data_IF_073102796500
#
_entry.id   IF_073102796500
#
_cell.length_a   1.000
_cell.length_b   1.000
_cell.length_c   1.000
_cell.angle_alpha   90.00
_cell.angle_beta   90.00
_cell.angle_gamma   90.00
#
_symmetry.space_group_name_H-M   'P 1'
#
loop_
_entity.id
_entity.type
_entity.pdbx_description
1 polymer ?
#
# COMPACT_ATOMS: atom_id res chain seq x y z
N UNK A 1 14.08 42.90 -45.28
CA UNK A 1 13.36 41.59 -46.10
C UNK A 1 13.19 40.86 -45.33
N UNK A 2 12.43 40.00 -44.23
CA UNK A 2 11.22 40.08 -44.73
C UNK A 2 11.29 38.13 -45.13
N UNK A 3 9.99 37.32 -44.20
CA UNK A 3 9.97 35.97 -44.38
C UNK A 3 10.67 35.26 -43.73
N UNK A 4 9.61 34.55 -42.71
CA UNK A 4 8.53 34.07 -42.70
C UNK A 4 8.22 32.97 -42.17
N UNK A 5 6.97 32.92 -40.74
CA UNK A 5 6.77 31.83 -40.02
C UNK A 5 5.31 31.03 -40.50
N UNK A 6 5.35 29.58 -40.84
CA UNK A 6 4.34 28.80 -40.85
C UNK A 6 3.71 28.43 -39.91
N UNK A 7 2.40 28.92 -39.18
CA UNK A 7 1.42 28.27 -38.43
C UNK A 7 0.76 27.13 -39.52
N UNK A 8 0.54 26.18 -38.53
CA UNK A 8 -0.12 25.29 -39.49
C UNK A 8 -0.54 24.35 -37.93
N UNK A 9 -2.17 24.31 -37.31
CA UNK A 9 -2.46 23.40 -36.47
C UNK A 9 -2.69 21.93 -36.86
N UNK A 10 -2.48 21.07 -35.99
CA UNK A 10 -2.88 19.58 -36.27
C UNK A 10 -2.95 19.05 -34.81
N UNK A 11 -4.43 19.24 -34.41
CA UNK A 11 -5.08 18.76 -32.97
C UNK A 11 -5.03 17.41 -32.92
N UNK A 12 -3.97 16.62 -32.34
CA UNK A 12 -4.25 15.33 -32.62
C UNK A 12 -4.55 15.28 -31.18
N UNK A 13 -5.95 14.51 -30.85
CA UNK A 13 -6.25 14.25 -29.03
C UNK A 13 -5.54 13.17 -28.46
N UNK A 14 -4.52 13.51 -27.66
CA UNK A 14 -4.07 12.53 -26.91
C UNK A 14 -4.93 12.01 -25.97
N UNK A 15 -5.81 10.53 -26.23
CA UNK A 15 -6.65 9.56 -25.24
C UNK A 15 -5.65 9.21 -24.50
N UNK A 16 -5.93 9.54 -22.98
CA UNK A 16 -4.82 8.75 -21.91
C UNK A 16 -5.43 7.17 -22.10
N UNK A 17 -4.32 6.62 -21.64
CA UNK A 17 -4.24 5.04 -21.29
C UNK A 17 -4.84 4.62 -19.94
N UNK A 18 -5.85 3.72 -20.62
CA UNK A 18 -6.79 3.46 -19.68
C UNK A 18 -6.28 2.27 -19.03
N UNK A 19 -4.95 2.04 -18.23
CA UNK A 19 -4.55 1.15 -17.48
C UNK A 19 -4.63 1.71 -16.08
N UNK A 20 -4.51 2.60 -15.63
CA UNK A 20 -3.78 3.11 -14.59
C UNK A 20 -5.11 3.45 -13.66
N UNK A 21 -6.36 3.41 -14.27
CA UNK A 21 -7.47 3.42 -13.21
C UNK A 21 -7.71 2.22 -12.44
N UNK A 22 -6.90 0.95 -13.05
CA UNK A 22 -7.77 -0.19 -12.41
C UNK A 22 -6.45 -0.68 -10.97
N UNK A 23 -5.96 0.01 -11.13
CA UNK A 23 -5.01 -0.08 -9.50
C UNK A 23 -5.71 0.87 -8.18
N UNK A 24 -6.31 1.82 -8.41
CA UNK A 24 -7.04 2.74 -7.76
C UNK A 24 -7.88 1.84 -7.13
N UNK A 25 -8.56 1.01 -7.92
CA UNK A 25 -10.04 0.84 -7.67
C UNK A 25 -9.39 -0.61 -6.85
N UNK A 26 -8.27 -1.69 -6.44
CA UNK A 26 -8.37 -2.86 -6.02
C UNK A 26 -8.18 -2.30 -4.68
N UNK A 27 -7.71 -1.14 -3.90
CA UNK A 27 -7.18 -0.58 -3.09
C UNK A 27 -8.31 -1.09 -1.59
N UNK A 28 -9.79 -1.27 -2.02
CA UNK A 28 -10.58 -0.86 -1.59
C UNK A 28 -11.57 -1.93 -0.78
N UNK A 29 -10.92 -3.56 -1.39
CA UNK A 29 -11.46 -4.74 -0.92
C UNK A 29 -10.87 -5.65 -0.31
N UNK A 30 -9.88 -5.06 0.70
CA UNK A 30 -9.23 -6.00 1.66
C UNK A 30 -9.93 -6.34 2.81
N UNK A 31 -10.99 -5.38 3.31
CA UNK A 31 -12.04 -5.65 4.42
C UNK A 31 -13.49 -6.08 4.38
N UNK A 32 -13.22 -6.94 3.35
CA UNK A 32 -15.02 -7.45 3.60
C UNK A 32 -14.80 -9.11 3.62
N UNK A 33 -14.97 -9.54 4.61
CA UNK A 33 -15.34 -10.67 4.77
C UNK A 33 -16.24 -11.20 4.95
N UNK A 34 -16.73 -12.43 4.35
CA UNK A 34 -18.54 -12.75 4.74
C UNK A 34 -18.37 -13.71 5.78
N UNK A 35 -19.80 -13.33 6.49
CA UNK A 35 -20.14 -13.81 8.08
C UNK A 35 -20.21 -15.13 7.59
N UNK A 36 -19.43 -16.03 9.29
CA UNK A 36 -19.78 -17.39 9.85
C UNK A 36 -21.00 -17.27 10.36
N UNK A 37 -22.48 -18.11 10.19
CA UNK A 37 -23.49 -18.14 10.35
C UNK A 37 -23.34 -19.62 11.13
N UNK A 38 -23.43 -19.41 12.35
CA UNK A 38 -23.92 -20.51 13.21
C UNK A 38 -25.36 -21.21 13.16
N UNK A 39 -25.84 -22.43 12.87
CA UNK A 39 -26.89 -23.33 13.10
C UNK A 39 -27.28 -24.56 12.32
N UNK A 40 -27.43 -25.96 13.43
CA UNK A 40 -28.23 -26.24 12.80
C UNK A 40 -27.59 -28.16 12.82
N UNK A 41 -27.58 -28.53 14.14
CA UNK A 41 -27.33 -29.86 13.97
C UNK A 41 -29.13 -30.63 13.74
N UNK A 42 -28.99 -31.74 13.22
CA UNK A 42 -30.33 -32.49 13.24
C UNK A 42 -29.85 -34.20 12.99
N UNK A 43 -30.46 -35.28 13.95
CA UNK A 43 -30.08 -36.16 13.90
C UNK A 43 -30.90 -36.93 12.47
N UNK A 44 -29.97 -38.37 12.91
CA UNK A 44 -30.95 -39.39 12.01
C UNK A 44 -30.10 -40.63 11.79
N UNK A 45 -30.91 -41.11 13.13
CA UNK A 45 -30.67 -43.09 13.45
C UNK A 45 -31.75 -43.75 11.62
N UNK A 46 -30.99 -44.67 11.45
CA UNK A 46 -31.27 -45.84 10.90
C UNK A 46 -30.48 -47.10 10.69
N UNK A 47 -31.22 -47.86 11.08
CA UNK A 47 -30.85 -49.48 11.22
C UNK A 47 -30.20 -50.53 10.28
N UNK A 48 -29.64 -51.71 10.71
CA UNK A 48 -29.27 -52.79 10.21
C UNK A 48 -29.21 -53.48 8.58
N UNK A 49 -28.05 -54.25 8.24
CA UNK A 49 -28.06 -55.32 8.24
C UNK A 49 -27.20 -56.52 8.26
N UNK A 50 -27.31 -57.65 8.17
CA UNK A 50 -26.66 -58.87 8.83
C UNK A 50 -25.40 -59.23 7.32
N UNK A 51 -24.77 -60.53 8.32
CA UNK A 51 -24.01 -61.15 7.89
C UNK A 51 -22.62 -61.59 7.76
N UNK A 52 -22.17 -62.44 8.49
CA UNK A 52 -21.77 -63.95 8.59
C UNK A 52 -20.63 -64.51 8.26
N UNK A 53 -20.13 -65.28 9.13
CA UNK A 53 -18.75 -66.43 8.74
C UNK A 53 -17.53 -66.40 9.47
N UNK A 54 -18.11 -66.81 10.92
CA UNK A 54 -17.44 -68.26 10.95
C UNK A 54 -15.42 -68.71 10.81
N UNK A 55 -14.65 -69.21 11.06
CA UNK A 55 -14.01 -69.93 12.43
C UNK A 55 -12.70 -70.20 12.80
N UNK A 56 -12.36 -70.41 13.89
CA UNK A 56 -11.39 -71.15 14.70
C UNK A 56 -10.33 -70.74 14.74
N UNK A 57 -9.49 -70.44 16.00
CA UNK A 57 -8.36 -70.80 16.83
C UNK A 57 -6.87 -71.35 16.26
N UNK A 58 -5.89 -71.27 17.34
CA UNK A 58 -4.59 -71.53 17.28
C UNK A 58 -3.22 -70.83 18.01
N UNK A 59 -3.37 -70.96 19.15
CA UNK A 59 -2.71 -71.54 20.43
C UNK A 59 -0.97 -71.07 20.27
N UNK A 60 -0.15 -70.70 21.10
CA UNK A 60 0.86 -70.54 21.92
C UNK A 60 2.01 -69.41 21.94
N UNK A 61 2.02 -68.18 22.82
CA UNK A 61 3.44 -68.60 23.91
C UNK A 61 4.75 -67.94 23.27
N UNK A 62 5.17 -66.95 23.58
CA UNK A 62 6.48 -66.62 23.45
C UNK A 62 6.71 -64.94 23.81
N UNK A 63 7.67 -64.97 25.27
CA UNK A 63 8.43 -64.08 25.32
C UNK A 63 9.72 -63.42 24.73
N UNK A 64 9.54 -62.28 24.65
CA UNK A 64 11.16 -61.33 24.45
C UNK A 64 11.18 -60.10 24.33
N UNK A 65 11.60 -59.03 25.18
CA UNK A 65 12.02 -58.10 25.03
C UNK A 65 10.74 -57.06 24.55
N UNK A 66 11.26 -55.39 25.32
CA UNK A 66 10.87 -54.33 24.85
C UNK A 66 11.56 -53.63 23.49
N UNK A 67 11.12 -53.79 22.80
CA UNK A 67 11.58 -53.11 21.30
C UNK A 67 11.36 -51.39 21.43
N UNK A 68 12.54 -50.84 21.92
CA UNK A 68 12.45 -49.32 21.95
C UNK A 68 11.48 -48.86 20.81
N UNK A 69 10.43 -48.28 21.47
CA UNK A 69 9.44 -47.71 20.51
C UNK A 69 10.79 -46.59 20.58
N UNK A 70 10.88 -45.67 19.43
CA UNK A 70 11.33 -44.55 18.86
C UNK A 70 9.84 -43.58 19.12
N UNK A 71 9.84 -42.73 19.99
CA UNK A 71 9.16 -41.19 20.32
C UNK A 71 9.96 -41.27 18.98
N UNK A 72 9.14 -40.34 18.33
CA UNK A 72 9.77 -39.63 16.93
C UNK A 72 9.05 -38.35 17.55
N UNK A 73 10.08 -37.79 18.61
CA UNK A 73 10.03 -36.32 19.09
C UNK A 73 9.85 -35.30 17.85
N UNK A 74 8.38 -34.94 17.25
CA UNK A 74 7.70 -34.39 16.91
C UNK A 74 7.93 -33.11 17.44
N UNK A 75 9.20 -32.31 17.40
CA UNK A 75 9.91 -31.02 17.55
C UNK A 75 8.42 -30.43 17.14
N UNK A 76 7.32 -30.40 18.19
CA UNK A 76 7.00 -28.64 17.64
C UNK A 76 7.82 -27.44 17.90
N UNK A 77 8.11 -27.32 16.53
CA UNK A 77 8.41 -25.76 16.89
C UNK A 77 7.70 -25.00 17.18
N UNK A 78 7.23 -24.89 17.99
CA UNK A 78 7.02 -23.47 19.43
C UNK A 78 6.53 -22.08 18.34
N UNK A 79 6.26 -21.92 17.10
CA UNK A 79 6.42 -20.89 15.93
C UNK A 79 5.29 -19.89 17.55
N UNK A 80 6.43 -18.80 17.38
CA UNK A 80 5.58 -17.77 18.42
C UNK A 80 5.28 -17.04 17.01
N UNK A 81 3.61 -17.17 17.12
CA UNK A 81 2.67 -16.79 16.28
C UNK A 81 3.21 -14.82 16.65
N UNK A 82 3.38 -14.88 15.04
CA UNK A 82 3.90 -13.19 14.92
C UNK A 82 2.57 -12.40 14.69
N UNK A 83 2.34 -11.39 15.08
CA UNK A 83 0.98 -10.53 14.96
C UNK A 83 1.47 -9.24 14.48
N UNK A 84 0.94 -8.77 13.44
CA UNK A 84 1.42 -7.27 13.10
C UNK A 84 -0.18 -6.26 13.93
N UNK A 85 -0.25 -5.55 14.32
CA UNK A 85 -1.08 -4.40 14.67
C UNK A 85 -1.30 -3.43 13.54
N UNK A 86 -2.86 -3.53 13.12
CA UNK A 86 -3.73 -3.00 12.50
C UNK A 86 -3.74 -1.42 12.78
N UNK A 87 -3.44 -0.53 12.06
CA UNK A 87 -4.19 0.76 12.34
C UNK A 87 -5.37 0.93 12.91
N UNK A 88 -6.38 0.33 12.89
CA UNK A 88 -7.41 0.18 13.73
C UNK A 88 -6.93 -0.45 15.47
N UNK A 89 -5.99 -0.92 15.39
CA UNK A 89 -5.85 -0.74 16.56
C UNK A 89 -6.25 -3.01 16.57
N UNK A 90 -6.74 -3.59 15.73
CA UNK A 90 -6.95 -4.84 15.76
C UNK A 90 -5.63 -5.38 15.96
N UNK A 91 -5.45 -6.56 16.21
CA UNK A 91 -4.12 -7.16 16.07
C UNK A 91 -4.47 -8.75 14.92
N UNK A 92 -3.59 -9.18 13.68
CA UNK A 92 -3.78 -9.98 13.02
C UNK A 92 -2.28 -10.92 12.78
N UNK A 93 -3.02 -12.29 12.64
CA UNK A 93 -1.99 -12.89 12.21
C UNK A 93 -0.50 -12.47 11.25
N UNK A 94 0.44 -12.17 10.84
CA UNK A 94 1.53 -12.11 10.05
C UNK A 94 1.76 -12.97 8.90
N UNK A 95 0.72 -12.95 7.69
CA UNK A 95 0.30 -14.02 6.94
C UNK A 95 1.50 -13.54 5.76
N UNK A 96 2.50 -14.81 5.26
CA UNK A 96 3.26 -14.86 4.11
C UNK A 96 2.26 -14.40 2.83
N UNK A 97 1.16 -15.27 2.85
CA UNK A 97 0.01 -15.20 1.68
C UNK A 97 -0.23 -13.65 1.62
N UNK A 98 -0.62 -12.93 2.15
CA UNK A 98 -1.11 -11.40 2.08
C UNK A 98 -0.03 -10.70 2.18
N UNK A 99 0.99 -11.27 2.49
CA UNK A 99 2.40 -9.92 1.95
C UNK A 99 3.02 -10.28 0.43
N UNK A 100 2.86 -11.99 0.24
CA UNK A 100 3.65 -12.04 -1.16
C UNK A 100 2.29 -11.06 -2.29
N UNK A 101 0.93 -11.19 -2.08
CA UNK A 101 -0.01 -10.93 -2.91
C UNK A 101 0.11 -9.24 -3.12
N UNK A 102 0.18 -8.90 -1.63
CA UNK A 102 0.28 -6.92 -1.91
C UNK A 102 1.90 -6.76 -2.50
N UNK A 103 3.06 -7.33 -2.57
CA UNK A 103 4.00 -7.57 -3.18
C UNK A 103 3.28 -7.48 -4.94
N UNK A 104 3.05 -8.46 -5.11
CA UNK A 104 2.89 -8.72 -6.50
C UNK A 104 1.93 -7.91 -7.39
N UNK A 105 0.95 -7.78 -6.63
CA UNK A 105 -0.49 -6.29 -7.02
C UNK A 105 0.61 -5.20 -7.44
N UNK A 106 1.50 -4.72 -5.91
CA UNK A 106 2.62 -3.89 -6.40
C UNK A 106 3.91 -3.50 -7.60
N UNK A 107 4.09 -5.00 -8.30
CA UNK A 107 5.00 -5.44 -8.95
C UNK A 107 4.60 -5.77 -10.77
N UNK A 108 2.90 -6.04 -10.90
CA UNK A 108 2.07 -5.77 -12.19
C UNK A 108 3.15 -5.82 -13.41
N UNK A 109 3.74 -4.81 -13.75
CA UNK A 109 4.84 -4.00 -14.71
C UNK A 109 5.98 -4.17 -14.28
N UNK A 110 6.84 -4.78 -13.52
CA UNK A 110 8.03 -5.40 -13.24
C UNK A 110 8.82 -6.24 -14.16
N UNK A 111 9.73 -6.67 -13.98
CA UNK A 111 10.73 -7.80 -14.96
C UNK A 111 10.48 -9.04 -13.75
N UNK A 112 9.70 -9.46 -13.65
CA UNK A 112 9.55 -11.33 -13.27
C UNK A 112 10.79 -12.22 -12.93
N UNK A 113 11.60 -11.77 -14.33
CA UNK A 113 12.69 -12.50 -14.17
C UNK A 113 13.90 -12.64 -13.22
N UNK A 114 14.15 -11.23 -12.89
CA UNK A 114 14.95 -10.93 -11.99
C UNK A 114 14.27 -9.99 -10.82
N UNK A 115 12.99 -9.98 -10.44
CA UNK A 115 12.53 -9.74 -9.28
C UNK A 115 11.62 -11.44 -8.67
N UNK A 116 12.72 -11.98 -7.86
CA UNK A 116 12.28 -12.74 -7.13
C UNK A 116 11.05 -11.99 -5.56
N UNK A 117 9.82 -12.41 -5.26
CA UNK A 117 9.42 -11.67 -4.66
C UNK A 117 9.18 -12.68 -3.56
N UNK A 118 9.66 -14.40 -3.73
CA UNK A 118 9.65 -15.17 -2.92
C UNK A 118 10.86 -14.95 -1.63
N UNK A 119 11.52 -14.64 -2.37
CA UNK A 119 13.15 -14.10 -1.68
C UNK A 119 12.98 -12.74 -0.87
N UNK A 120 12.11 -11.80 -1.44
CA UNK A 120 11.93 -10.75 -0.85
C UNK A 120 10.86 -10.94 0.36
N UNK A 121 9.95 -11.78 0.42
CA UNK A 121 9.26 -12.31 1.58
C UNK A 121 9.87 -13.07 2.75
N UNK A 122 10.74 -13.73 2.25
CA UNK A 122 11.53 -14.36 2.85
C UNK A 122 12.26 -13.36 4.11
N UNK A 123 12.80 -12.43 3.54
CA UNK A 123 13.58 -11.83 4.15
C UNK A 123 12.93 -10.54 4.70
N UNK A 124 11.57 -10.06 4.27
CA UNK A 124 10.81 -9.34 5.40
C UNK A 124 10.34 -10.19 6.28
N UNK A 125 10.08 -11.59 6.62
CA UNK A 125 9.47 -12.08 7.66
C UNK A 125 10.37 -12.31 8.45
N UNK A 126 12.04 -12.57 8.19
CA UNK A 126 12.87 -12.68 8.77
C UNK A 126 13.34 -11.17 9.99
N UNK A 127 13.06 -10.47 9.06
CA UNK A 127 12.95 -9.01 10.26
C UNK A 127 11.98 -8.33 11.01
N UNK A 128 10.92 -9.47 10.49
CA UNK A 128 9.39 -8.86 11.51
C UNK A 128 9.44 -9.48 13.37
N UNK A 129 9.16 -9.12 13.64
CA UNK A 129 8.88 -9.20 15.22
C UNK A 129 7.61 -8.99 15.73
N UNK A 130 7.39 -9.68 16.90
CA UNK A 130 6.05 -9.50 17.17
C UNK A 130 5.23 -8.56 17.60
N UNK A 131 4.13 -8.35 17.33
CA UNK A 131 3.18 -7.59 17.48
C UNK A 131 3.33 -5.89 17.03
N UNK A 132 4.40 -5.56 15.76
CA UNK A 132 4.97 -5.35 14.90
C UNK A 132 3.57 -4.19 14.38
N UNK A 133 3.51 -2.72 14.06
CA UNK A 133 2.76 -2.27 13.29
C UNK A 133 2.73 -2.35 11.92
N UNK A 134 1.68 -2.81 11.32
CA UNK A 134 1.13 -2.35 9.72
C UNK A 134 2.22 -1.26 8.71
N UNK A 135 2.40 -0.49 9.87
CA UNK A 135 3.12 0.69 9.24
C UNK A 135 4.67 0.67 8.84
N UNK A 136 5.40 -0.29 10.43
CA UNK A 136 6.88 -0.64 10.61
C UNK A 136 7.01 -1.69 9.80
N UNK A 137 5.93 -2.62 9.24
CA UNK A 137 5.98 -3.48 8.40
C UNK A 137 6.47 -2.97 7.02
N UNK A 138 5.67 -2.09 6.69
CA UNK A 138 5.38 -1.44 5.56
C UNK A 138 7.01 -0.85 5.40
N UNK A 139 7.56 -0.42 6.22
CA UNK A 139 8.96 0.40 6.04
C UNK A 139 10.30 -0.75 6.00
N UNK A 140 9.78 -2.06 6.92
CA UNK A 140 10.75 -2.80 6.48
C UNK A 140 10.87 -3.60 5.27
N UNK A 141 9.94 -3.76 5.08
CA UNK A 141 9.12 -4.10 3.43
C UNK A 141 10.37 -3.14 2.68
N UNK A 142 10.09 -1.90 2.51
CA UNK A 142 10.88 -0.81 1.39
C UNK A 142 12.27 -0.71 1.76
N UNK A 143 12.54 -0.92 3.06
CA UNK A 143 13.60 -0.52 3.13
C UNK A 143 14.47 -2.28 2.67
N UNK A 144 13.53 -3.54 2.90
CA UNK A 144 14.29 -4.69 2.40
C UNK A 144 14.53 -4.91 1.14
N UNK A 145 12.98 -4.40 0.22
CA UNK A 145 13.54 -4.38 -1.47
C UNK A 145 14.19 -3.31 -1.78
N UNK A 146 14.87 -2.22 -1.16
CA UNK A 146 16.03 -1.16 -1.33
C UNK A 146 17.08 -1.55 -1.28
N UNK A 147 17.56 -2.66 -0.51
CA UNK A 147 19.04 -2.80 -0.27
C UNK A 147 19.39 -4.55 -1.70
N UNK A 148 18.01 -4.73 -2.03
CA UNK A 148 17.98 -5.81 -3.44
C UNK A 148 18.14 -4.88 -4.48
N UNK A 149 17.94 -3.68 -4.63
CA UNK A 149 18.61 -2.74 -5.74
C UNK A 149 19.79 -2.95 -6.58
N UNK A 150 20.50 -3.25 -5.56
CA UNK A 150 21.72 -3.96 -5.99
C UNK A 150 21.85 -5.23 -6.93
N UNK A 151 20.82 -5.95 -6.93
CA UNK A 151 20.66 -6.86 -8.09
C UNK A 151 19.89 -6.72 -8.96
N UNK A 152 18.92 -5.82 -9.16
CA UNK A 152 17.86 -5.36 -9.94
C UNK A 152 17.34 -4.07 -9.85
N UNK A 153 17.49 -2.96 -10.51
CA UNK A 153 16.97 -1.58 -10.37
C UNK A 153 15.37 -1.67 -10.49
N UNK A 154 14.54 -2.76 -10.78
CA UNK A 154 13.43 -2.99 -10.60
C UNK A 154 12.77 -2.88 -8.72
N UNK A 155 13.90 -3.91 -8.35
CA UNK A 155 13.61 -3.72 -6.57
C UNK A 155 13.48 -2.54 -6.31
N UNK A 156 14.40 -1.24 -6.41
CA UNK A 156 14.44 0.39 -6.05
C UNK A 156 12.89 1.01 -6.61
N UNK A 157 12.43 0.19 -7.42
CA UNK A 157 11.05 1.09 -8.21
C UNK A 157 9.63 -0.08 -7.32
N UNK A 158 10.01 -1.24 -6.44
CA UNK A 158 9.12 -1.70 -6.35
C UNK A 158 8.83 -1.10 -4.59
N UNK A 159 10.48 -1.10 -3.96
CA UNK A 159 10.70 -0.24 -2.48
C UNK A 159 9.93 1.04 -3.00
N UNK A 160 9.95 1.97 -3.66
CA UNK A 160 9.24 3.14 -3.78
C UNK A 160 7.52 3.34 -3.45
N UNK A 161 7.27 2.39 -4.35
CA UNK A 161 6.01 1.33 -4.48
C UNK A 161 5.11 1.52 -3.23
N UNK A 162 5.52 0.52 -2.52
CA UNK A 162 5.39 -0.11 -1.11
C UNK A 162 5.12 1.58 -0.32
N UNK A 163 6.29 2.43 -0.30
CA UNK A 163 6.24 3.76 0.16
C UNK A 163 5.34 4.41 -0.06
N UNK A 164 4.60 4.79 -1.32
CA UNK A 164 3.91 5.52 -1.81
C UNK A 164 2.11 4.84 -1.18
N UNK A 165 2.67 3.16 -2.02
CA UNK A 165 0.80 2.87 -0.74
C UNK A 165 0.48 2.93 0.39
N UNK A 166 1.74 3.20 1.34
CA UNK A 166 1.61 3.02 2.31
C UNK A 166 1.69 4.88 2.55
N UNK A 167 2.11 5.60 2.22
CA UNK A 167 1.46 7.25 2.50
C UNK A 167 0.56 7.16 1.68
N UNK A 168 -0.22 6.96 0.62
CA UNK A 168 -1.37 6.73 0.16
C UNK A 168 -2.53 6.43 1.10
N UNK A 169 -2.60 5.28 2.45
CA UNK A 169 -3.51 5.09 2.94
C UNK A 169 -3.70 6.02 4.02
N UNK A 170 -2.12 6.44 4.44
CA UNK A 170 -3.08 7.63 5.58
C UNK A 170 -2.90 9.24 5.23
N UNK A 171 -2.43 9.44 3.83
CA UNK A 171 -3.15 10.82 3.77
C UNK A 171 -4.37 11.10 2.87
N UNK A 172 -4.87 12.13 2.42
CA UNK A 172 -6.62 12.56 2.29
C UNK A 172 -6.44 12.10 0.59
N UNK A 173 -7.29 11.35 0.42
CA UNK A 173 -7.55 10.73 -1.09
C UNK A 173 -7.62 12.09 -2.11
N UNK A 174 -7.77 13.12 -1.96
CA UNK A 174 -8.24 14.76 -2.55
C UNK A 174 -7.13 15.46 -2.14
N UNK A 175 -6.57 16.08 -3.35
CA UNK A 175 -5.89 17.04 -3.30
C UNK A 175 -6.50 18.41 -2.87
N UNK A 176 -7.56 18.57 -2.66
CA UNK A 176 -8.44 19.70 -2.35
C UNK A 176 -8.74 19.69 -0.39
N UNK A 177 -9.30 18.39 0.22
CA UNK A 177 -9.01 17.78 1.25
C UNK A 177 -7.46 18.38 2.30
N UNK A 178 -6.74 17.83 1.57
CA UNK A 178 -5.21 17.33 1.77
C UNK A 178 -4.63 19.54 1.60
N UNK A 179 -5.11 20.23 1.23
CA UNK A 179 -4.65 21.31 1.20
C UNK A 179 -5.36 21.96 2.06
N UNK A 180 -6.83 21.89 2.43
CA UNK A 180 -7.68 22.35 3.52
C UNK A 180 -7.10 22.27 4.85
N UNK A 181 -6.77 20.57 5.16
CA UNK A 181 -5.97 20.28 6.11
C UNK A 181 -4.93 21.10 6.59
N UNK A 182 -4.47 21.07 5.52
CA UNK A 182 -2.86 21.64 5.65
C UNK A 182 -3.05 23.46 6.01
N UNK A 183 -3.79 23.82 5.40
CA UNK A 183 -4.45 25.27 5.74
C UNK A 183 -4.45 25.07 7.30
N UNK A 184 -5.64 24.41 7.85
CA UNK A 184 -5.93 25.24 9.11
C UNK A 184 -5.26 23.82 10.22
N UNK A 185 -4.56 23.28 9.88
CA UNK A 185 -3.43 22.51 10.84
C UNK A 185 -2.11 22.56 10.52
N UNK A 186 -1.80 23.05 9.53
CA UNK A 186 0.01 23.40 9.18
C UNK A 186 0.49 24.59 10.10
N UNK A 187 1.40 24.85 9.94
CA UNK A 187 2.41 25.90 10.13
C UNK A 187 2.68 26.98 9.54
N UNK A 188 1.50 27.40 8.55
CA UNK A 188 1.22 28.24 7.76
C UNK A 188 2.05 28.05 6.37
N UNK A 189 1.76 26.74 6.01
CA UNK A 189 2.58 26.26 4.51
C UNK A 189 1.78 26.77 3.39
N UNK A 190 1.13 27.11 3.90
CA UNK A 190 -0.51 27.24 2.96
C UNK A 190 -0.56 28.55 2.34
N UNK A 191 -0.25 29.22 1.49
CA UNK A 191 -0.69 30.63 1.13
C UNK A 191 -2.31 31.04 1.10
N UNK A 192 -3.01 31.84 1.84
CA UNK A 192 -4.69 31.89 2.42
C UNK A 192 -4.66 32.16 0.64
N UNK A 193 -4.02 32.81 -0.56
CA UNK A 193 -4.96 32.38 -1.97
C UNK A 193 -4.95 31.26 -2.48
N UNK A 194 -3.74 30.41 -2.40
CA UNK A 194 -4.13 28.85 -2.67
C UNK A 194 -4.73 28.32 -1.79
N UNK A 195 -5.23 28.32 -0.57
CA UNK A 195 -6.49 27.43 -0.35
C UNK A 195 -7.47 27.96 -0.66
N UNK A 196 -7.90 29.56 -0.99
CA UNK A 196 -9.04 30.22 -1.93
C UNK A 196 -9.20 29.61 -2.91
N UNK A 197 -8.37 29.73 -3.80
CA UNK A 197 -8.42 28.85 -5.55
C UNK A 197 -8.84 28.06 -5.17
N UNK A 198 -7.98 26.81 -4.10
CA UNK A 198 -8.34 25.08 -4.11
C UNK A 198 -10.07 24.97 -3.49
N UNK A 199 -10.56 25.92 -2.32
CA UNK A 199 -11.82 26.34 -2.12
C UNK A 199 -13.06 26.54 -3.10
N UNK A 200 -12.52 27.27 -4.03
CA UNK A 200 -13.42 27.36 -4.99
C UNK A 200 -13.57 26.33 -6.59
N UNK A 201 -12.36 25.99 -6.77
CA UNK A 201 -12.16 25.17 -7.83
C UNK A 201 -11.31 23.81 -7.11
N UNK A 202 -11.52 23.30 -6.39
CA UNK A 202 -10.99 22.04 -5.52
C UNK A 202 -11.66 20.61 -6.62
N UNK A 203 -12.67 20.41 -7.17
CA UNK A 203 -12.95 19.74 -8.04
C UNK A 203 -12.49 19.45 -9.50
N UNK A 204 -12.49 20.75 -10.11
CA UNK A 204 -11.40 20.42 -11.05
C UNK A 204 -10.34 20.43 -11.40
N UNK A 205 -9.63 20.97 -10.12
CA UNK A 205 -8.07 20.39 -9.88
C UNK A 205 -7.92 18.67 -9.53
N UNK A 206 -8.53 18.29 -8.43
CA UNK A 206 -8.67 17.12 -8.34
C UNK A 206 -8.89 16.21 -9.27
N UNK A 207 -9.87 16.32 -10.21
CA UNK A 207 -9.69 16.03 -11.40
C UNK A 207 -8.83 15.93 -12.73
N UNK A 208 -7.49 16.48 -12.29
CA UNK A 208 -6.36 16.43 -13.08
C UNK A 208 -5.48 15.86 -12.34
N UNK A 209 -5.24 15.34 -11.25
CA UNK A 209 -4.57 14.46 -10.63
C UNK A 209 -4.34 13.13 -10.79
N UNK A 210 -3.21 12.72 -11.33
CA UNK A 210 -2.87 11.01 -11.56
C UNK A 210 -2.22 10.44 -10.71
N UNK A 211 -3.02 9.86 -10.01
CA UNK A 211 -1.94 9.48 -8.73
C UNK A 211 -1.23 8.51 -8.70
N UNK A 212 -1.40 7.47 -10.18
CA UNK A 212 -0.55 6.60 -10.59
C UNK A 212 0.45 6.72 -10.57
N UNK A 213 1.16 8.17 -11.00
CA UNK A 213 2.46 8.61 -11.14
C UNK A 213 3.49 8.57 -10.07
N UNK A 214 3.06 8.58 -9.22
CA UNK A 214 3.72 8.20 -7.51
C UNK A 214 4.16 7.11 -7.60
N UNK A 215 3.75 5.80 -8.45
CA UNK A 215 4.59 4.24 -8.20
C UNK A 215 5.19 4.59 -9.24
N UNK A 216 5.68 5.67 -10.20
CA UNK A 216 7.17 5.95 -10.78
C UNK A 216 7.92 6.26 -10.39
N UNK A 217 8.15 6.96 -9.05
CA UNK A 217 9.05 7.10 -8.58
C UNK A 217 9.94 5.89 -8.08
N UNK A 218 11.27 6.56 -8.02
CA UNK A 218 12.55 5.51 -7.45
C UNK A 218 12.43 5.56 -5.82
N UNK A 219 13.18 4.32 -4.83
CA UNK A 219 12.80 4.39 -3.39
C UNK A 219 13.45 5.60 -2.56
N UNK A 220 14.86 5.86 -3.54
CA UNK A 220 15.91 7.19 -3.03
C UNK A 220 15.00 8.70 -3.70
N UNK A 221 13.92 8.31 -4.67
CA UNK A 221 13.41 9.21 -5.06
C UNK A 221 12.46 9.89 -4.02
N UNK A 222 11.35 9.43 -3.30
CA UNK A 222 10.56 8.69 -2.82
C UNK A 222 10.84 9.13 -1.20
N UNK A 223 11.97 8.95 -1.35
CA UNK A 223 12.34 9.30 0.33
C UNK A 223 13.05 10.37 1.08
N UNK A 224 13.58 10.78 -0.63
CA UNK A 224 13.74 12.41 -0.71
C UNK A 224 13.05 13.54 -0.40
N UNK A 225 11.72 13.05 -1.25
CA UNK A 225 10.64 13.93 -1.21
C UNK A 225 10.01 14.22 0.33
N UNK A 226 9.52 12.49 0.58
CA UNK A 226 9.23 12.52 2.13
C UNK A 226 9.61 13.22 3.11
N UNK A 227 11.11 13.22 3.23
CA UNK A 227 11.79 13.78 4.62
C UNK A 227 12.10 15.58 4.09
N UNK A 228 11.87 16.11 2.85
CA UNK A 228 12.40 17.29 3.10
C UNK A 228 10.63 18.34 2.27
N UNK A 229 10.58 17.53 1.62
CA UNK A 229 9.42 18.52 0.16
C UNK A 229 7.50 18.14 0.99
N UNK A 230 7.60 16.82 0.85
CA UNK A 230 5.92 16.67 1.46
C UNK A 230 5.70 17.57 2.89
N UNK A 231 4.51 17.87 2.76
CA UNK A 231 4.34 18.95 4.13
C UNK A 231 3.91 18.14 4.94
N UNK A 232 3.73 18.33 6.05
CA UNK A 232 3.32 17.87 7.47
C UNK A 232 2.59 18.32 8.43
N UNK A 233 1.66 18.36 8.82
CA UNK A 233 0.95 18.53 9.90
C UNK A 233 1.82 19.27 10.98
N UNK A 234 1.30 19.98 12.33
CA UNK A 234 2.24 20.22 13.46
C UNK A 234 2.63 18.80 14.18
N UNK A 235 1.81 18.34 13.93
CA UNK A 235 1.71 16.53 15.04
C UNK A 235 2.74 15.71 14.34
N UNK A 236 3.20 16.73 13.16
CA UNK A 236 4.34 15.63 12.10
C UNK A 236 4.17 14.28 11.35
N UNK A 237 2.29 14.51 11.29
CA UNK A 237 1.83 13.63 10.40
C UNK A 237 2.24 14.03 8.79
N UNK A 238 2.45 13.49 7.86
CA UNK A 238 2.63 13.65 6.46
C UNK A 238 1.04 13.51 5.49
N UNK A 239 0.56 14.60 5.60
CA UNK A 239 -0.98 14.89 4.23
C UNK A 239 -0.76 14.88 3.29
N UNK A 240 1.02 15.41 2.42
CA UNK A 240 1.07 15.55 1.54
C UNK A 240 1.34 14.30 0.22
N UNK A 241 1.04 14.32 -0.75
CA UNK A 241 1.38 13.25 -1.58
C UNK A 241 2.09 13.81 -2.62
N UNK A 242 3.14 12.86 -3.47
CA UNK A 242 4.19 13.72 -4.37
C UNK A 242 3.47 14.00 -5.58
N UNK A 243 2.09 13.65 -5.84
CA UNK A 243 1.63 14.53 -7.10
C UNK A 243 0.97 16.14 -6.28
N UNK A 244 0.52 15.75 -5.06
CA UNK A 244 0.02 17.20 -4.42
C UNK A 244 1.17 18.33 -4.52
N UNK A 245 2.27 18.15 -3.79
CA UNK A 245 3.46 18.71 -3.77
C UNK A 245 3.69 19.10 -5.23
N UNK A 246 3.72 18.90 -6.25
CA UNK A 246 3.93 18.95 -7.89
C UNK A 246 2.63 19.85 -8.35
N UNK A 247 1.27 19.56 -8.04
CA UNK A 247 -0.05 20.64 -8.04
C UNK A 247 0.29 21.93 -7.28
N UNK A 248 0.68 21.84 -6.23
CA UNK A 248 0.64 23.17 -5.45
C UNK A 248 1.51 23.90 -5.61
N UNK A 249 2.79 23.28 -6.30
CA UNK A 249 3.82 23.95 -6.98
C UNK A 249 3.49 25.22 -8.00
N UNK A 250 2.79 24.11 -8.72
CA UNK A 250 2.15 24.58 -10.29
C UNK A 250 1.17 25.68 -10.33
N UNK A 251 -0.04 25.50 -9.60
CA UNK A 251 -0.97 26.32 -8.66
C UNK A 251 -0.32 28.10 -8.07
N UNK A 252 1.13 27.17 -7.14
CA UNK A 252 1.66 28.73 -6.78
C UNK A 252 2.47 29.82 -7.74
N UNK A 253 2.98 28.92 -8.86
CA UNK A 253 3.73 29.93 -9.85
C UNK A 253 2.99 30.55 -10.71
N UNK A 254 1.54 29.37 -11.43
CA UNK A 254 0.76 29.79 -12.42
C UNK A 254 -0.57 30.72 -12.01
N UNK A 255 -1.09 30.68 -10.74
CA UNK A 255 -2.38 31.10 -10.55
C UNK A 255 -2.29 32.18 -9.40
N UNK A 256 -1.00 31.81 -8.15
CA UNK A 256 -0.87 32.66 -7.12
C UNK A 256 0.05 33.33 -6.95
N UNK A 257 1.39 33.69 -8.27
CA UNK A 257 2.08 34.50 -8.12
C UNK A 257 2.22 36.10 -9.56
N UNK A 258 1.18 35.93 -9.49
CA UNK A 258 0.70 37.39 -10.18
C UNK A 258 0.16 38.36 -9.25
N UNK A 259 1.12 39.12 -8.19
CA UNK A 259 0.33 40.16 -7.13
C UNK A 259 1.27 41.18 -7.24
N UNK A 260 0.95 41.80 -8.70
CA UNK A 260 1.07 43.24 -8.75
C UNK A 260 0.25 44.42 -7.89
N UNK A 261 0.94 44.35 -6.75
CA UNK A 261 0.52 46.39 -6.36
C UNK A 261 -1.25 46.53 -6.69
N UNK A 262 -2.02 46.35 -6.27
CA UNK A 262 -2.99 47.33 -6.33
C UNK A 262 -2.98 47.69 -4.56
N UNK A 263 -1.85 48.69 -4.60
CA UNK A 263 -2.11 49.69 -4.17
C UNK A 263 -3.10 50.54 -4.12
N UNK A 264 -4.24 50.26 -3.12
CA UNK A 264 -5.06 51.05 -2.45
C UNK A 264 -5.00 52.26 -2.01
N UNK A 265 -4.01 53.30 -2.16
CA UNK A 265 -3.63 54.57 -2.07
C UNK A 265 -4.92 55.01 -2.58
N UNK A 266 -6.10 55.46 -1.61
CA UNK A 266 -6.71 56.28 -1.50
C UNK A 266 -6.19 57.54 -0.29
N UNK A 267 -5.93 57.98 -0.59
CA UNK A 267 -5.66 59.98 -0.33
C UNK A 267 -6.92 60.75 -0.57
N UNK A 268 -7.12 61.60 -0.29
CA UNK A 268 -8.20 62.70 -0.72
C UNK A 268 -9.16 62.03 0.50
N UNK A 269 -9.63 63.35 1.69
CA UNK A 269 -9.09 64.61 2.03
C UNK A 269 -9.72 64.86 3.84
#
# INVERSE_FOLDING_TARGET
>A
TFFGVPSGGSTAAFAPPAAADAAASAEKEIDAAPGSDEGGVEDAREEDDSRGVVVEEGTTNGDDGPTAAAAAEEEEEGGEQMFVTKRDGRREELDRVKIRSRLESLSSDLDHRYLSLDALVSSILLGAYPYMTASELDTLASETAASMSTQHPDYARLAARICASATHKVTPDRFSTAVELLYEEGDGFIDGRLAELVRRRGEEIDARIVHGRDLELTYFGYKTLERAYLLKTEKGDVVERPQYMLMRVALGIHCCGGGSSSSSSSNDD
#
